data_IF_610504950744
#
_entry.id   IF_610504950744
#
_cell.length_a   1.000
_cell.length_b   1.000
_cell.length_c   1.000
_cell.angle_alpha   90.00
_cell.angle_beta   90.00
_cell.angle_gamma   90.00
#
_symmetry.space_group_name_H-M   'P 1'
#
loop_
_entity.id
_entity.type
_entity.pdbx_description
1 polymer ?
#
# COMPACT_ATOMS: atom_id res chain seq x y z
N UNK A 1 -1.26 51.57 22.80
CA UNK A 1 -0.77 50.45 23.06
C UNK A 1 -2.03 49.43 23.47
N UNK A 2 -3.12 49.96 24.17
CA UNK A 2 -4.38 49.28 23.77
C UNK A 2 -4.39 48.18 22.59
N UNK A 3 -4.70 48.81 21.52
CA UNK A 3 -5.03 48.39 20.35
C UNK A 3 -3.65 47.45 19.02
N UNK A 4 -2.25 47.76 20.01
CA UNK A 4 -1.15 46.43 19.14
C UNK A 4 -1.11 45.63 20.16
N UNK A 5 -1.70 45.65 21.52
CA UNK A 5 -1.78 44.41 22.05
C UNK A 5 -3.22 43.28 21.80
N UNK A 6 -4.37 44.41 20.80
CA UNK A 6 -5.65 43.21 20.23
C UNK A 6 -5.26 43.15 18.60
N UNK A 7 -4.17 43.73 18.27
CA UNK A 7 -3.53 43.03 16.98
C UNK A 7 -2.88 41.75 17.00
N UNK A 8 -1.97 41.66 18.17
CA UNK A 8 -0.98 40.25 18.61
C UNK A 8 -1.65 39.14 18.93
N UNK A 9 -3.20 39.52 20.17
CA UNK A 9 -3.82 38.68 20.12
C UNK A 9 -5.11 37.87 19.29
N UNK A 10 -5.00 38.73 17.90
CA UNK A 10 -5.92 38.39 16.99
C UNK A 10 -4.90 37.43 16.12
N UNK A 11 -3.70 37.60 16.00
CA UNK A 11 -2.69 36.61 14.73
C UNK A 11 -2.03 35.58 15.45
N UNK A 12 -2.54 35.34 17.07
CA UNK A 12 -2.20 34.22 17.74
C UNK A 12 -3.72 32.82 17.48
N UNK A 13 -4.62 33.37 17.15
CA UNK A 13 -5.66 32.88 16.21
C UNK A 13 -6.00 31.87 15.11
N UNK A 14 -4.91 32.36 14.17
CA UNK A 14 -5.12 32.01 13.05
C UNK A 14 -3.79 31.34 13.12
N UNK A 15 -2.93 30.92 13.67
CA UNK A 15 -2.35 29.46 13.66
C UNK A 15 -2.07 28.71 14.85
N UNK A 16 -3.69 28.14 15.17
CA UNK A 16 -4.40 26.92 15.38
C UNK A 16 -4.12 25.86 14.03
N UNK A 17 -3.00 25.26 14.03
CA UNK A 17 -2.52 24.55 13.31
C UNK A 17 -4.00 23.58 12.95
N UNK A 18 -4.55 23.27 11.63
CA UNK A 18 -5.01 22.18 11.06
C UNK A 18 -4.70 21.08 11.59
N UNK A 19 -4.76 20.68 12.75
CA UNK A 19 -4.65 18.92 13.06
C UNK A 19 -5.60 18.61 12.29
N UNK A 20 -5.10 17.38 11.72
CA UNK A 20 -6.95 16.58 10.37
C UNK A 20 -7.00 16.02 12.21
N UNK A 21 -8.69 16.28 11.81
CA UNK A 21 -9.32 15.68 12.80
C UNK A 21 -9.73 14.53 12.25
N UNK A 22 -9.27 13.40 13.22
CA UNK A 22 -9.78 11.81 13.11
C UNK A 22 -11.14 11.49 13.54
N UNK A 23 -12.03 12.60 13.38
CA UNK A 23 -13.53 12.40 13.23
C UNK A 23 -13.76 11.61 12.22
N UNK A 24 -13.07 11.47 10.95
CA UNK A 24 -13.56 11.16 10.15
C UNK A 24 -12.89 9.31 9.84
N UNK A 25 -12.09 9.31 10.89
CA UNK A 25 -11.49 7.56 11.42
C UNK A 25 -12.09 6.87 11.91
N UNK A 26 -13.05 6.64 11.46
CA UNK A 26 -13.90 5.21 12.00
C UNK A 26 -13.69 3.90 11.59
N UNK A 27 -13.88 2.69 12.36
CA UNK A 27 -13.65 1.15 11.90
C UNK A 27 -14.64 1.57 10.58
N UNK A 28 -15.67 1.82 10.55
CA UNK A 28 -17.08 1.66 9.51
C UNK A 28 -16.61 2.65 8.03
N UNK A 29 -15.72 3.94 8.52
CA UNK A 29 -15.32 4.46 6.78
C UNK A 29 -13.78 3.73 6.61
N UNK A 30 -12.84 3.29 7.82
CA UNK A 30 -12.00 2.67 7.12
C UNK A 30 -12.55 1.03 5.98
N UNK A 31 -13.22 0.63 6.89
CA UNK A 31 -14.10 -0.68 6.15
C UNK A 31 -14.67 0.31 4.53
N UNK A 32 -15.07 1.02 4.46
CA UNK A 32 -15.43 1.96 3.40
C UNK A 32 -14.31 2.11 2.31
N UNK A 33 -13.56 2.73 3.16
CA UNK A 33 -11.83 3.24 2.22
C UNK A 33 -11.68 1.99 1.78
N UNK A 34 -11.27 0.60 2.77
CA UNK A 34 -10.50 -0.38 1.90
C UNK A 34 -11.59 -1.02 1.01
N UNK A 35 -13.31 -1.19 0.80
CA UNK A 35 -14.07 -1.15 -0.52
C UNK A 35 -13.47 -0.43 -1.65
N UNK A 36 -13.12 0.75 -1.47
CA UNK A 36 -12.99 1.67 -2.41
C UNK A 36 -11.43 1.29 -3.04
N UNK A 37 -10.77 0.75 -1.75
CA UNK A 37 -8.87 0.27 -2.48
C UNK A 37 -9.31 -0.58 -3.23
N UNK A 38 -10.45 -1.85 -2.87
CA UNK A 38 -10.28 -3.20 -3.44
C UNK A 38 -10.62 -3.00 -5.06
N UNK A 39 -11.96 -1.79 -5.50
CA UNK A 39 -12.30 -1.60 -6.67
C UNK A 39 -10.82 -1.51 -7.26
N UNK A 40 -10.07 -0.47 -7.07
CA UNK A 40 -8.99 0.24 -7.13
C UNK A 40 -7.77 -1.09 -7.83
N UNK A 41 -7.97 -1.97 -6.52
CA UNK A 41 -6.93 -3.00 -6.80
C UNK A 41 -7.29 -4.07 -6.75
N UNK A 42 -8.22 -4.72 -7.87
CA UNK A 42 -8.69 -5.62 -7.94
C UNK A 42 -8.14 -7.04 -7.34
N UNK A 43 -8.37 -8.05 -6.17
CA UNK A 43 -8.00 -9.10 -6.02
C UNK A 43 -7.78 -10.25 -7.13
N UNK A 44 -8.45 -9.91 -7.70
CA UNK A 44 -8.11 -10.80 -9.26
C UNK A 44 -6.56 -10.90 -9.44
N UNK A 45 -5.79 -9.14 -9.92
CA UNK A 45 -5.01 -8.85 -9.91
C UNK A 45 -3.80 -9.38 -9.28
N UNK A 46 -4.30 -9.38 -8.05
CA UNK A 46 -3.43 -9.94 -6.65
C UNK A 46 -2.99 -11.43 -6.67
N UNK A 47 -4.04 -11.90 -7.03
CA UNK A 47 -3.95 -13.32 -7.00
C UNK A 47 -2.99 -13.62 -7.92
N UNK A 48 -2.78 -12.71 -9.37
CA UNK A 48 -2.48 -13.19 -10.86
C UNK A 48 -0.71 -13.18 -10.27
N UNK A 49 -0.37 -11.97 -9.72
CA UNK A 49 0.92 -11.22 -9.78
C UNK A 49 1.19 -12.25 -8.28
N UNK A 50 0.74 -12.56 -7.50
CA UNK A 50 1.66 -13.76 -6.50
C UNK A 50 1.61 -14.81 -7.05
N UNK A 51 0.19 -15.29 -7.93
CA UNK A 51 0.54 -16.66 -8.36
C UNK A 51 2.16 -16.73 -9.23
N UNK A 52 2.32 -15.73 -10.42
CA UNK A 52 3.30 -15.14 -10.93
C UNK A 52 4.48 -15.31 -10.64
N UNK A 53 4.81 -14.58 -9.27
CA UNK A 53 5.97 -14.79 -8.42
C UNK A 53 6.28 -15.75 -7.35
N UNK A 54 5.66 -16.24 -6.90
CA UNK A 54 5.43 -17.82 -6.27
C UNK A 54 5.90 -18.41 -7.43
N UNK A 55 5.48 -18.99 -8.37
CA UNK A 55 5.87 -19.83 -9.05
C UNK A 55 7.21 -19.74 -10.17
N UNK A 56 7.59 -18.55 -10.19
CA UNK A 56 9.26 -18.35 -10.60
C UNK A 56 10.10 -19.17 -9.41
N UNK A 57 9.80 -19.51 -8.41
CA UNK A 57 10.63 -19.73 -7.06
C UNK A 57 10.57 -21.57 -7.28
N UNK A 58 9.33 -22.33 -7.63
CA UNK A 58 8.80 -23.37 -7.52
C UNK A 58 9.70 -24.30 -8.73
N UNK A 59 10.09 -25.26 -8.72
CA UNK A 59 10.82 -26.01 -9.88
C UNK A 59 9.97 -26.40 -11.33
N UNK A 60 10.35 -26.00 -11.98
CA UNK A 60 9.09 -26.28 -13.52
C UNK A 60 8.83 -27.94 -13.62
N UNK A 61 8.60 -29.21 -13.00
CA UNK A 61 7.93 -30.28 -12.61
C UNK A 61 7.19 -30.47 -12.25
N UNK A 62 7.15 -29.32 -10.88
CA UNK A 62 6.00 -28.97 -9.84
C UNK A 62 5.07 -27.81 -9.97
N UNK A 63 5.55 -27.08 -11.38
CA UNK A 63 5.10 -25.64 -11.36
C UNK A 63 3.53 -25.50 -11.87
N UNK A 64 2.98 -27.20 -12.73
CA UNK A 64 1.65 -27.50 -13.25
C UNK A 64 0.52 -27.34 -12.01
N UNK A 65 1.09 -28.68 -10.75
CA UNK A 65 0.73 -28.78 -9.53
C UNK A 65 0.37 -27.62 -8.87
N UNK A 66 1.31 -26.60 -8.81
CA UNK A 66 1.68 -25.76 -7.72
C UNK A 66 0.75 -24.38 -8.47
N UNK A 67 0.67 -24.42 -9.52
CA UNK A 67 -0.30 -23.17 -10.28
C UNK A 67 -2.08 -23.44 -9.54
N UNK A 68 -2.56 -25.28 -9.95
CA UNK A 68 -3.22 -25.13 -9.56
C UNK A 68 -3.84 -25.18 -7.93
N UNK A 69 -2.73 -25.36 -7.52
CA UNK A 69 -2.63 -24.82 -6.00
C UNK A 69 -3.15 -24.12 -5.77
N UNK A 70 -2.40 -22.51 -6.14
CA UNK A 70 -2.44 -21.47 -6.12
C UNK A 70 -3.55 -20.98 -6.39
N UNK A 71 -3.97 -21.30 -7.71
CA UNK A 71 -5.22 -20.80 -7.89
C UNK A 71 -6.77 -21.00 -6.96
N UNK A 72 -7.02 -22.05 -6.67
CA UNK A 72 -7.49 -22.60 -5.09
C UNK A 72 -7.03 -22.01 -4.18
N UNK A 73 -5.58 -21.74 -3.41
CA UNK A 73 -5.81 -20.72 -2.07
C UNK A 73 -5.90 -19.10 -2.45
N UNK A 74 -5.45 -18.83 -3.57
CA UNK A 74 -5.58 -17.32 -4.07
C UNK A 74 -6.94 -16.62 -4.08
N UNK A 75 -7.71 -17.77 -4.10
CA UNK A 75 -9.21 -17.31 -4.56
C UNK A 75 -9.39 -15.73 -4.31
N UNK A 76 -9.92 -14.90 -5.00
CA UNK A 76 -10.14 -13.67 -5.09
C UNK A 76 -11.10 -13.33 -3.62
N UNK A 77 -12.19 -14.16 -3.64
CA UNK A 77 -13.17 -13.40 -2.60
C UNK A 77 -12.53 -13.57 -0.86
N UNK A 78 -11.57 -14.79 -0.91
CA UNK A 78 -10.29 -15.40 0.24
C UNK A 78 -9.59 -13.62 -0.04
N UNK A 79 -8.82 -13.59 -0.57
CA UNK A 79 -8.08 -11.84 -0.77
C UNK A 79 -8.95 -10.76 -0.36
N UNK A 80 -9.93 -10.58 -0.75
CA UNK A 80 -10.83 -9.21 -0.35
C UNK A 80 -11.35 -9.40 0.99
N UNK A 81 -11.79 -10.58 1.54
CA UNK A 81 -11.88 -10.72 2.81
C UNK A 81 -11.10 -10.20 3.74
N UNK A 82 -9.56 -11.53 3.61
CA UNK A 82 -8.34 -10.86 4.35
C UNK A 82 -8.06 -9.26 4.17
N UNK A 83 -8.40 -8.77 3.53
CA UNK A 83 -8.07 -7.59 3.23
C UNK A 83 -9.02 -6.33 3.32
N UNK A 84 -10.10 -6.73 3.61
CA UNK A 84 -11.44 -6.05 4.10
C UNK A 84 -11.19 -6.48 6.00
N UNK A 85 -10.37 -7.71 6.19
CA UNK A 85 -10.24 -7.74 7.26
C UNK A 85 -8.91 -7.15 8.19
N UNK A 86 -7.83 -7.23 7.29
CA UNK A 86 -6.66 -6.76 7.59
C UNK A 86 -6.33 -4.85 7.39
N UNK A 87 -6.85 -4.33 6.58
CA UNK A 87 -6.76 -3.18 5.90
C UNK A 87 -7.31 -2.30 6.70
N UNK A 88 -8.55 -2.11 7.44
CA UNK A 88 -9.06 -1.48 8.63
C UNK A 88 -8.23 -1.49 10.26
N UNK A 89 -7.67 -2.49 10.36
CA UNK A 89 -6.62 -2.99 11.35
C UNK A 89 -5.41 -1.99 11.76
N UNK A 90 -4.77 -2.25 10.25
CA UNK A 90 -3.63 -1.24 10.29
C UNK A 90 -2.83 0.41 9.64
N UNK A 91 -4.56 0.76 8.82
CA UNK A 91 -4.05 1.60 8.30
C UNK A 91 -5.28 2.54 8.62
N UNK A 92 -5.64 4.10 8.88
CA UNK A 92 -6.85 5.36 8.79
C UNK A 92 -7.00 5.35 7.84
N UNK A 93 -8.40 5.60 7.81
CA UNK A 93 -9.10 6.29 6.44
C UNK A 93 -8.45 6.23 5.47
N UNK A 94 -7.21 7.83 5.65
CA UNK A 94 -6.89 8.77 4.82
C UNK A 94 -5.67 7.86 4.29
N UNK A 95 -5.11 7.16 5.28
CA UNK A 95 -3.86 6.17 4.42
C UNK A 95 -4.64 5.56 3.59
N UNK A 96 -5.57 5.06 3.88
CA UNK A 96 -6.08 3.84 2.65
C UNK A 96 -6.95 4.60 1.63
N UNK A 97 -7.43 5.71 1.86
CA UNK A 97 -7.77 6.82 0.41
C UNK A 97 -6.38 7.60 -0.29
N UNK A 98 -5.48 7.79 0.88
CA UNK A 98 -4.33 8.18 -0.44
C UNK A 98 -3.28 6.81 -1.10
N UNK A 99 -3.91 5.90 -0.61
CA UNK A 99 -3.07 4.60 -1.38
C UNK A 99 -4.00 4.15 -2.39
N UNK A 100 -4.64 4.28 -2.35
CA UNK A 100 -6.27 4.06 -3.30
C UNK A 100 -5.61 5.00 -4.37
N UNK A 101 -6.11 6.15 -4.37
CA UNK A 101 -5.28 7.60 -5.24
C UNK A 101 -4.00 7.79 -5.66
N UNK A 102 -3.05 6.98 -5.26
CA UNK A 102 -1.75 6.80 -5.86
C UNK A 102 -1.98 5.57 -7.00
N UNK A 103 -2.25 4.08 -6.88
CA UNK A 103 -2.70 3.46 -7.33
C UNK A 103 -3.37 3.79 -8.61
N UNK A 104 -4.57 4.57 -8.13
CA UNK A 104 -5.71 4.93 -9.39
C UNK A 104 -4.98 6.14 -10.23
N UNK A 105 -4.35 7.00 -9.75
CA UNK A 105 -3.10 7.35 -10.55
C UNK A 105 -2.36 7.48 -11.80
N UNK A 106 -2.90 7.97 -12.67
CA UNK A 106 -1.65 8.06 -13.71
C UNK A 106 -0.39 7.83 -13.44
N UNK A 107 0.54 8.62 -12.70
CA UNK A 107 2.13 8.62 -12.39
C UNK A 107 1.90 7.08 -11.63
N UNK A 108 1.31 7.29 -10.41
CA UNK A 108 1.22 5.99 -9.35
C UNK A 108 1.26 4.31 -10.27
N UNK A 109 0.42 4.01 -11.39
CA UNK A 109 0.26 3.33 -12.36
C UNK A 109 1.42 3.29 -13.05
N UNK A 110 1.97 4.79 -13.38
CA UNK A 110 3.27 4.67 -14.13
C UNK A 110 4.53 3.68 -13.49
N UNK A 111 4.50 4.43 -12.14
CA UNK A 111 5.44 4.10 -11.22
C UNK A 111 5.26 2.25 -10.76
N UNK A 112 3.90 2.32 -10.54
CA UNK A 112 4.18 0.64 -10.24
C UNK A 112 4.40 -0.52 -11.62
N UNK A 113 4.33 0.14 -12.81
CA UNK A 113 5.02 -0.79 -14.00
C UNK A 113 6.37 -0.87 -14.22
N UNK A 114 7.37 0.12 -13.30
CA UNK A 114 8.79 0.47 -13.36
C UNK A 114 9.15 0.12 -12.62
N UNK A 115 8.60 -0.11 -11.27
CA UNK A 115 9.13 -0.29 -10.13
C UNK A 115 10.07 -1.57 -9.90
N UNK A 116 9.16 -2.64 -10.42
CA UNK A 116 10.42 -3.85 -10.56
C UNK A 116 11.54 -4.01 -11.50
N UNK A 117 11.68 -3.07 -12.49
CA UNK A 117 12.83 -2.59 -12.90
C UNK A 117 13.66 -1.89 -12.31
N UNK A 118 13.29 -1.01 -11.28
CA UNK A 118 14.09 -0.02 -10.69
C UNK A 118 14.48 -0.77 -9.22
N UNK A 119 14.23 -1.39 -8.96
CA UNK A 119 14.55 -2.47 -7.63
C UNK A 119 15.51 -3.59 -8.67
N UNK A 120 15.44 -3.88 -9.39
CA UNK A 120 16.22 -4.96 -10.53
C UNK A 120 17.45 -4.13 -10.87
N UNK A 121 17.38 -3.44 -10.76
CA UNK A 121 19.05 -2.60 -10.90
C UNK A 121 19.59 -2.22 -9.18
N UNK A 122 18.49 -2.23 -8.26
CA UNK A 122 19.06 -1.83 -6.74
C UNK A 122 19.58 -3.26 -6.20
N UNK A 123 18.81 -4.45 -6.03
CA UNK A 123 19.35 -5.71 -5.41
C UNK A 123 20.56 -5.77 -5.66
N UNK A 124 21.02 -6.24 -6.83
CA UNK A 124 22.23 -6.81 -7.06
C UNK A 124 23.85 -6.02 -6.21
N UNK A 125 23.16 -4.72 -6.46
CA UNK A 125 24.28 -3.82 -6.20
C UNK A 125 24.46 -4.07 -4.33
N UNK A 126 22.73 -4.51 -3.69
CA UNK A 126 23.04 -4.21 -2.51
C UNK A 126 23.56 -5.93 -1.97
N UNK A 127 22.70 -6.65 -2.38
CA UNK A 127 23.61 -8.25 -2.59
C UNK A 127 25.17 -8.18 -2.77
N UNK A 128 25.67 -7.54 -3.57
CA UNK A 128 26.91 -7.48 -3.67
C UNK A 128 27.63 -6.87 -2.22
N UNK A 129 27.53 -5.59 -2.06
CA UNK A 129 27.71 -5.21 -0.81
C UNK A 129 27.25 -6.00 0.56
N UNK A 130 26.32 -6.78 0.86
CA UNK A 130 26.44 -7.62 1.56
C UNK A 130 26.81 -8.84 1.78
N UNK A 131 27.66 -9.32 0.72
CA UNK A 131 28.37 -11.02 0.15
C UNK A 131 29.80 -10.27 0.64
N UNK A 132 30.26 -8.60 0.01
CA UNK A 132 31.45 -8.80 0.57
C UNK A 132 31.83 -8.27 1.70
N UNK A 133 30.98 -7.53 2.41
CA UNK A 133 30.87 -7.27 3.97
C UNK A 133 30.85 -8.67 4.69
N UNK A 134 30.60 -9.99 4.29
CA UNK A 134 30.21 -11.24 5.16
C UNK A 134 31.59 -11.74 4.76
N UNK A 135 32.34 -11.23 3.87
CA UNK A 135 33.29 -12.67 3.53
C UNK A 135 34.49 -12.20 4.29
N UNK A 136 35.13 -13.38 5.13
CA UNK A 136 36.30 -13.02 6.32
C UNK A 136 37.53 -12.13 5.79
#
# INVERSE_FOLDING_TARGET
MKHLLSIFLLSAALLASAVPSHADDTKNNRIAATRAYLKAVPPENMAKDLTTEILKTVPPEQQVMAAETLKKALDPKFLESVTLTAMPKHFTTDEIKALTKFYTSAEGASIMKKFGAYMADIMPAVQSRIMSTLAP
#
